data_IF_963340256655
#
_entry.id   IF_963340256655
#
_cell.length_a   1.000
_cell.length_b   1.000
_cell.length_c   1.000
_cell.angle_alpha   90.00
_cell.angle_beta   90.00
_cell.angle_gamma   90.00
#
_symmetry.space_group_name_H-M   'P 1'
#
loop_
_entity.id
_entity.type
_entity.pdbx_description
1 polymer ?
#
# COMPACT_ATOMS: atom_id res chain seq x y z
N UNK A 1 12.48 13.61 -9.55
CA UNK A 1 12.61 12.32 -8.44
C UNK A 1 13.42 12.81 -7.32
N UNK A 2 12.95 13.04 -6.24
CA UNK A 2 13.60 13.45 -5.19
C UNK A 2 13.78 12.12 -4.05
N UNK A 3 14.78 11.92 -3.09
CA UNK A 3 14.88 11.25 -2.42
C UNK A 3 13.62 10.21 -1.85
N UNK A 4 12.97 11.50 -1.05
CA UNK A 4 11.85 11.19 -0.45
C UNK A 4 10.73 10.82 -1.46
N UNK A 5 10.49 11.28 -2.49
CA UNK A 5 9.77 10.28 -3.84
C UNK A 5 10.53 8.93 -3.84
N UNK A 6 11.07 8.88 -4.06
CA UNK A 6 11.92 7.40 -4.30
C UNK A 6 11.60 6.23 -3.36
N UNK A 7 11.40 6.78 -1.92
CA UNK A 7 11.31 5.87 -0.45
C UNK A 7 9.76 5.67 -0.32
N UNK A 8 9.16 6.98 -1.03
CA UNK A 8 7.88 6.84 -1.14
C UNK A 8 7.35 5.39 -2.02
N UNK A 9 7.71 5.56 -3.02
CA UNK A 9 7.84 4.70 -4.25
C UNK A 9 7.71 2.98 -3.98
N UNK A 10 8.79 3.00 -3.07
CA UNK A 10 9.19 1.54 -2.67
C UNK A 10 8.72 0.97 -1.89
N UNK A 11 8.07 1.98 -1.13
CA UNK A 11 7.31 1.85 0.38
C UNK A 11 5.82 1.13 0.03
N UNK A 12 5.63 1.78 -1.14
CA UNK A 12 4.19 1.84 -1.58
C UNK A 12 4.00 -0.04 -2.69
N UNK A 13 5.46 0.03 -3.41
CA UNK A 13 5.47 -1.10 -4.37
C UNK A 13 5.59 -2.50 -2.77
N UNK A 14 6.24 -2.19 -1.81
CA UNK A 14 6.50 -3.05 -0.96
C UNK A 14 4.51 -3.90 -0.31
N UNK A 15 4.16 -2.80 -0.08
CA UNK A 15 2.86 -2.83 0.19
C UNK A 15 1.97 -3.46 -0.15
N UNK A 16 2.16 -3.66 -2.23
CA UNK A 16 1.34 -4.42 -2.87
C UNK A 16 1.52 -6.18 -3.00
N UNK A 17 3.13 -6.21 -3.02
CA UNK A 17 3.98 -7.48 -2.40
C UNK A 17 2.91 -7.95 -1.41
N UNK A 18 3.09 -7.16 -0.22
CA UNK A 18 2.41 -7.88 1.61
C UNK A 18 0.99 -8.17 1.24
N UNK A 19 0.35 -7.16 0.23
CA UNK A 19 -1.17 -7.06 0.03
C UNK A 19 -1.40 -8.63 -0.99
N UNK A 20 -0.41 -8.98 -1.64
CA UNK A 20 -0.07 -10.21 -2.59
C UNK A 20 0.33 -11.72 -1.21
N UNK A 21 1.00 -11.84 -0.70
CA UNK A 21 1.47 -12.38 0.12
C UNK A 21 0.62 -12.70 1.52
N UNK A 22 -0.61 -11.77 1.82
CA UNK A 22 -0.49 -11.60 3.29
C UNK A 22 -2.09 -11.59 2.77
N UNK A 23 -3.15 -11.74 2.06
CA UNK A 23 -4.29 -11.48 1.77
C UNK A 23 -5.05 -11.27 3.15
N UNK A 24 -4.97 -11.88 3.70
CA UNK A 24 -6.38 -11.76 5.13
C UNK A 24 -5.47 -10.51 6.24
N UNK A 25 -4.17 -10.02 5.76
CA UNK A 25 -3.83 -9.14 6.90
C UNK A 25 -4.56 -8.16 7.14
N UNK A 26 -5.06 -7.56 7.81
CA UNK A 26 -5.71 -5.86 7.53
C UNK A 26 -4.65 -4.65 7.22
N UNK A 27 -4.96 -4.18 6.31
CA UNK A 27 -4.65 -2.95 5.19
C UNK A 27 -3.97 -1.90 6.49
N UNK A 28 -4.38 -1.67 7.60
CA UNK A 28 -3.07 -0.95 8.89
C UNK A 28 -1.86 -1.44 8.80
N UNK A 29 -2.04 -2.69 9.38
CA UNK A 29 -0.92 -3.64 9.81
C UNK A 29 -0.05 -3.53 8.08
N UNK A 30 -0.67 -3.58 6.94
CA UNK A 30 0.24 -3.66 5.92
C UNK A 30 0.94 -2.35 5.88
N UNK A 31 0.30 -1.19 6.34
CA UNK A 31 0.43 0.17 6.19
C UNK A 31 1.99 0.49 7.38
N UNK A 32 1.86 -0.17 8.40
CA UNK A 32 2.82 -0.18 9.53
C UNK A 32 3.96 -0.87 8.71
N UNK A 33 4.21 -1.97 8.59
CA UNK A 33 4.92 -2.64 8.13
C UNK A 33 5.54 -2.15 7.13
N UNK A 34 4.92 -1.26 6.09
CA UNK A 34 6.03 -0.44 5.14
C UNK A 34 6.59 0.65 5.37
N UNK A 35 6.35 0.90 6.82
CA UNK A 35 6.59 2.69 7.14
C UNK A 35 5.81 3.71 7.37
N UNK A 36 4.34 3.22 7.13
CA UNK A 36 3.18 4.26 7.36
C UNK A 36 2.69 4.51 8.60
N UNK A 37 3.00 5.83 9.44
CA UNK A 37 2.47 5.93 10.59
C UNK A 37 0.81 6.39 10.74
N UNK A 38 0.63 6.95 9.75
CA UNK A 38 -0.78 7.44 9.75
C UNK A 38 -1.17 6.22 8.14
N UNK A 39 -2.47 5.75 8.61
CA UNK A 39 -3.16 5.11 7.52
C UNK A 39 -3.78 5.90 6.65
N UNK A 40 -4.06 6.91 7.02
CA UNK A 40 -5.56 8.06 6.51
C UNK A 40 -4.35 8.34 4.83
N UNK A 41 -3.13 9.17 5.67
CA UNK A 41 -1.87 9.12 4.65
C UNK A 41 -1.52 8.42 3.51
N UNK A 42 -1.44 6.63 4.36
CA UNK A 42 -1.64 5.94 2.95
C UNK A 42 -2.67 5.72 1.86
N UNK A 43 -3.40 5.97 2.38
CA UNK A 43 -4.49 5.57 1.59
C UNK A 43 -4.71 6.95 0.24
N UNK A 44 -4.31 7.84 0.81
CA UNK A 44 -4.23 9.05 0.35
C UNK A 44 -2.75 9.40 -1.27
N UNK A 45 -1.90 8.61 -0.91
CA UNK A 45 -0.90 8.52 -1.64
C UNK A 45 -0.86 7.76 -2.33
N UNK A 46 -1.20 6.14 -1.98
CA UNK A 46 -1.25 5.27 -2.01
C UNK A 46 -1.97 5.36 -3.75
N UNK A 47 -3.35 5.98 -3.24
CA UNK A 47 -4.21 5.93 -4.36
C UNK A 47 -3.78 7.26 -5.17
N UNK A 48 -2.62 8.20 -4.96
CA UNK A 48 -2.16 9.16 -5.78
C UNK A 48 -1.41 8.20 -6.86
N UNK A 49 -0.70 7.44 -6.53
CA UNK A 49 0.16 6.92 -7.17
C UNK A 49 -0.43 5.45 -8.14
N UNK A 50 -1.05 4.98 -7.53
CA UNK A 50 -1.70 3.63 -8.40
C UNK A 50 -3.19 3.79 -8.86
N UNK A 51 -3.93 5.05 -8.75
CA UNK A 51 -4.68 4.88 -8.93
C UNK A 51 -6.15 4.49 -8.49
N UNK A 52 -5.68 3.97 -7.14
CA UNK A 52 -7.10 2.61 -7.19
C UNK A 52 -6.29 3.06 -5.38
N UNK A 53 -7.93 3.28 -4.70
CA UNK A 53 -7.14 2.46 -3.38
C UNK A 53 -6.89 1.39 -3.00
N UNK A 54 -6.17 0.99 -1.96
CA UNK A 54 -5.23 -0.04 -1.06
C UNK A 54 -6.63 -1.28 -1.57
N UNK A 55 -7.51 -0.77 -0.74
CA UNK A 55 -8.98 -1.56 -0.32
C UNK A 55 -9.39 -1.92 -1.60
N UNK A 56 -9.39 -1.53 -2.44
CA UNK A 56 -9.99 -1.71 -3.79
C UNK A 56 -9.23 -3.12 -4.71
N UNK A 57 -7.73 -2.72 -4.45
CA UNK A 57 -6.68 -3.21 -4.85
C UNK A 57 -6.77 -4.28 -4.20
N UNK A 58 -6.80 -4.64 -2.78
CA UNK A 58 -7.21 -5.93 -1.85
C UNK A 58 -8.34 -7.24 -2.65
N UNK A 59 -9.16 -6.21 -2.86
CA UNK A 59 -10.42 -6.94 -3.16
C UNK A 59 -10.15 -7.54 -4.32
N UNK A 60 -9.54 -6.78 -5.74
CA UNK A 60 -9.01 -7.75 -6.41
C UNK A 60 -8.73 -8.96 -6.69
N UNK A 61 -7.55 -8.85 -5.74
CA UNK A 61 -6.96 -10.35 -5.30
C UNK A 61 -7.16 -11.05 -5.24
N UNK A 62 -8.55 -11.26 -4.27
CA UNK A 62 -9.21 -12.21 -3.91
C UNK A 62 -10.00 -12.69 -5.07
N UNK A 63 -10.52 -12.37 -6.36
CA UNK A 63 -10.94 -12.93 -7.41
C UNK A 63 -10.46 -13.86 -8.08
N UNK A 64 -8.95 -14.23 -7.90
CA UNK A 64 -8.54 -15.11 -8.79
C UNK A 64 -7.79 -16.22 -8.07
#
# INVERSE_FOLDING_TARGET
MTLNEYILQYRLKQAVEKMSQYPDSPLSQISEQVGFSDYKYFGKVFKKYFHISPKELKSIGRIV
#
